data_IF_113716014863
#
_entry.id   IF_113716014863
#
_cell.length_a   1.000
_cell.length_b   1.000
_cell.length_c   1.000
_cell.angle_alpha   90.00
_cell.angle_beta   90.00
_cell.angle_gamma   90.00
#
_symmetry.space_group_name_H-M   'P 1'
#
loop_
_entity.id
_entity.type
_entity.pdbx_description
1 polymer ?
#
# COMPACT_ATOMS: atom_id res chain seq x y z
N UNK A 1 -12.78 -20.53 5.49
CA UNK A 1 -13.19 -19.71 4.89
C UNK A 1 -12.89 -18.82 3.60
N UNK A 2 -13.32 -18.48 2.99
CA UNK A 2 -12.50 -17.98 1.54
C UNK A 2 -12.23 -16.47 1.53
N UNK A 3 -11.61 -16.24 1.34
CA UNK A 3 -10.89 -15.03 1.67
C UNK A 3 -10.48 -14.92 0.03
N UNK A 4 -11.07 -13.62 -0.85
CA UNK A 4 -10.77 -13.69 -1.91
C UNK A 4 -10.28 -11.69 -2.37
N UNK A 5 -9.03 -12.43 -3.07
CA UNK A 5 -8.12 -10.95 -3.41
C UNK A 5 -8.44 -10.59 -4.70
N UNK A 6 -8.74 -9.70 -4.68
CA UNK A 6 -9.28 -8.27 -5.73
C UNK A 6 -8.08 -7.38 -6.35
N UNK A 7 -8.39 -7.26 -7.31
CA UNK A 7 -7.48 -6.06 -8.07
C UNK A 7 -8.38 -5.00 -9.13
N UNK A 8 -8.05 -3.80 -8.86
CA UNK A 8 -8.28 -2.88 -9.82
C UNK A 8 -8.32 -1.44 -9.96
N UNK A 9 -8.17 -0.91 -11.30
CA UNK A 9 -7.69 0.40 -11.84
C UNK A 9 -8.57 1.05 -11.35
N UNK A 10 -8.24 2.66 -10.80
CA UNK A 10 -9.02 3.51 -9.74
C UNK A 10 -10.13 4.14 -10.88
N UNK A 11 -10.26 4.09 -11.89
CA UNK A 11 -11.42 4.29 -13.10
C UNK A 11 -12.32 3.25 -13.33
N UNK A 12 -12.22 1.90 -12.95
CA UNK A 12 -13.02 0.73 -12.78
C UNK A 12 -13.48 0.30 -11.57
N UNK A 13 -13.15 1.24 -10.61
CA UNK A 13 -13.84 0.76 -9.01
C UNK A 13 -15.76 1.22 -9.40
N UNK A 14 -16.12 0.53 -9.22
CA UNK A 14 -17.85 1.00 -8.95
C UNK A 14 -17.58 1.44 -6.84
N UNK A 15 -18.90 2.49 -7.15
CA UNK A 15 -18.73 3.41 -5.82
C UNK A 15 -19.21 2.81 -4.45
N UNK A 16 -19.68 1.70 -4.98
CA UNK A 16 -19.64 0.81 -3.58
C UNK A 16 -18.64 0.18 -3.17
N UNK A 17 -17.57 -0.28 -3.88
CA UNK A 17 -16.89 -0.73 -3.82
C UNK A 17 -15.31 0.21 -3.56
N UNK A 18 -15.23 1.23 -3.80
CA UNK A 18 -14.45 2.57 -3.56
C UNK A 18 -15.14 3.11 -2.09
N UNK A 19 -16.38 3.00 -1.76
CA UNK A 19 -16.56 3.46 -0.16
C UNK A 19 -16.13 2.41 0.31
N UNK A 20 -16.67 1.13 0.60
CA UNK A 20 -15.83 0.36 1.28
C UNK A 20 -14.39 0.15 1.79
N UNK A 21 -13.39 0.30 0.52
CA UNK A 21 -11.91 0.95 0.39
C UNK A 21 -11.32 2.18 1.45
N UNK A 22 -12.42 2.83 1.53
CA UNK A 22 -12.07 4.40 2.39
C UNK A 22 -12.26 4.13 3.66
N UNK A 23 -14.10 3.33 3.85
CA UNK A 23 -14.35 3.07 5.26
C UNK A 23 -13.46 2.20 6.23
N UNK A 24 -12.58 1.23 5.44
CA UNK A 24 -11.56 0.45 5.97
C UNK A 24 -11.08 1.45 6.34
N UNK A 25 -9.87 2.59 5.48
CA UNK A 25 -9.02 2.90 5.61
C UNK A 25 -8.96 4.25 6.65
N UNK A 26 -9.78 4.76 7.01
CA UNK A 26 -10.81 5.89 7.66
C UNK A 26 -10.47 4.81 9.01
N UNK A 27 -11.27 3.80 9.36
CA UNK A 27 -11.41 2.86 10.62
C UNK A 27 -10.22 2.80 11.12
N UNK A 28 -9.02 2.41 10.23
CA UNK A 28 -7.43 2.39 10.54
C UNK A 28 -6.76 3.45 11.11
N UNK A 29 -6.87 3.94 10.08
CA UNK A 29 -5.81 5.22 9.96
C UNK A 29 -6.79 6.26 10.69
N UNK A 30 -7.29 6.94 10.41
CA UNK A 30 -7.82 7.77 11.32
C UNK A 30 -8.50 7.46 12.64
N UNK A 31 -9.50 6.76 12.99
CA UNK A 31 -10.13 5.84 14.12
C UNK A 31 -9.68 5.75 15.15
N UNK A 32 -8.76 4.42 14.77
CA UNK A 32 -8.19 3.46 15.48
C UNK A 32 -6.91 4.08 15.67
N UNK A 33 -6.06 5.20 14.96
CA UNK A 33 -4.94 5.77 15.53
C UNK A 33 -4.93 6.74 16.07
N UNK A 34 -6.24 7.50 16.30
CA UNK A 34 -6.82 8.39 16.68
C UNK A 34 -6.09 9.43 16.34
N UNK A 35 -6.09 9.91 15.19
CA UNK A 35 -5.06 11.00 14.55
C UNK A 35 -5.66 11.61 13.35
N UNK A 36 -6.51 12.71 13.74
CA UNK A 36 -7.53 13.71 13.01
C UNK A 36 -6.11 14.29 11.61
N UNK A 37 -6.66 13.70 10.70
CA UNK A 37 -5.63 13.81 9.67
C UNK A 37 -6.55 13.45 7.87
N UNK A 38 -6.26 14.70 6.66
CA UNK A 38 -6.89 14.19 5.40
C UNK A 38 -6.53 13.05 4.88
N UNK A 39 -6.82 11.36 5.43
CA UNK A 39 -7.31 10.58 5.05
C UNK A 39 -6.77 10.66 3.29
N UNK A 40 -8.23 10.56 2.54
CA UNK A 40 -8.23 11.10 1.55
C UNK A 40 -7.39 12.14 0.82
N UNK A 41 -6.08 12.15 -0.33
CA UNK A 41 -5.42 13.15 -0.12
C UNK A 41 -5.25 13.32 -2.02
N UNK A 42 -6.85 12.60 -2.59
CA UNK A 42 -6.58 12.55 -3.99
C UNK A 42 -6.24 12.10 -5.08
N UNK A 43 -5.28 10.90 -3.99
CA UNK A 43 -4.92 10.11 -5.34
C UNK A 43 -5.20 9.00 -5.53
N UNK A 44 -5.87 8.46 -4.77
CA UNK A 44 -7.05 7.25 -5.09
C UNK A 44 -7.68 7.11 -6.21
N UNK A 45 -8.41 8.23 -7.21
CA UNK A 45 -8.84 8.33 -7.83
C UNK A 45 -7.75 8.57 -9.62
N UNK A 46 -6.58 8.68 -9.46
CA UNK A 46 -5.36 8.70 -10.52
C UNK A 46 -5.33 7.91 -11.37
N UNK A 47 -5.02 8.30 -12.70
CA UNK A 47 -4.84 7.31 -13.50
C UNK A 47 -4.04 6.26 -13.66
N UNK A 48 -3.01 6.33 -12.54
CA UNK A 48 -2.09 5.38 -12.35
C UNK A 48 -2.37 4.63 -11.42
N UNK A 49 -3.36 4.80 -10.66
CA UNK A 49 -3.50 4.00 -9.24
C UNK A 49 -4.32 3.11 -9.61
N UNK A 50 -3.63 2.03 -8.88
CA UNK A 50 -4.79 0.60 -8.79
C UNK A 50 -4.66 0.01 -7.11
N UNK A 51 -5.96 -0.34 -7.15
CA UNK A 51 -6.24 -0.75 -5.47
C UNK A 51 -6.62 -2.48 -5.27
N UNK A 52 -5.82 -2.71 -4.68
CA UNK A 52 -5.97 -4.32 -3.92
C UNK A 52 -6.54 -4.53 -3.33
N UNK A 53 -7.47 -5.70 -2.73
CA UNK A 53 -8.31 -5.73 -1.83
C UNK A 53 -8.53 -7.40 -1.22
N UNK A 54 -8.61 -7.76 0.07
CA UNK A 54 -9.08 -8.97 0.15
C UNK A 54 -10.64 -8.89 0.61
N UNK A 55 -11.58 -9.63 0.27
CA UNK A 55 -13.07 -9.64 0.59
C UNK A 55 -13.24 -11.21 1.00
N UNK A 56 -14.00 -10.69 2.53
CA UNK A 56 -14.22 -11.59 3.64
C UNK A 56 -15.13 -12.63 2.82
N UNK A 57 -15.83 -13.47 3.34
CA UNK A 57 -16.91 -14.53 3.17
C UNK A 57 -18.01 -13.88 3.13
N UNK A 58 -18.57 -12.42 3.43
CA UNK A 58 -19.56 -11.70 3.49
C UNK A 58 -19.65 -10.88 2.04
N UNK A 59 -18.28 -10.81 1.72
CA UNK A 59 -17.83 -9.20 0.90
C UNK A 59 -17.34 -8.52 1.29
N UNK A 60 -17.15 -8.38 2.70
CA UNK A 60 -16.79 -7.13 3.31
C UNK A 60 -15.36 -6.69 3.25
N UNK A 61 -14.61 -5.52 3.13
CA UNK A 61 -13.55 -5.42 2.55
C UNK A 61 -12.53 -5.24 3.59
N UNK A 62 -11.85 -6.51 4.00
CA UNK A 62 -10.83 -7.24 5.31
C UNK A 62 -9.39 -6.53 5.78
N UNK A 63 -8.61 -6.15 4.23
CA UNK A 63 -7.86 -5.49 3.80
C UNK A 63 -7.54 -4.98 2.63
N UNK A 64 -6.88 -4.10 2.61
CA UNK A 64 -6.55 -2.92 1.49
C UNK A 64 -4.95 -2.50 1.21
N UNK A 65 -4.62 -2.30 0.16
CA UNK A 65 -3.30 -1.23 -0.75
C UNK A 65 -3.69 -0.70 -1.47
N UNK A 66 -3.06 0.83 -1.73
CA UNK A 66 -2.93 1.07 -3.39
C UNK A 66 -1.36 0.81 -3.37
N UNK A 67 -1.49 1.04 -4.78
CA UNK A 67 -0.26 0.69 -5.54
C UNK A 67 -0.14 1.99 -7.06
N UNK A 68 0.55 2.94 -7.04
CA UNK A 68 0.76 3.91 -7.62
C UNK A 68 1.77 3.84 -8.79
N UNK A 69 2.31 4.16 -9.88
CA UNK A 69 3.21 4.19 -10.74
C UNK A 69 3.96 6.01 -10.37
N UNK A 70 4.84 5.79 -10.16
CA UNK A 70 5.39 7.36 -10.15
C UNK A 70 7.09 7.30 -11.03
N UNK A 71 7.56 8.60 -10.93
CA UNK A 71 8.63 8.20 -12.25
C UNK A 71 9.49 9.15 -11.55
N UNK A 72 10.41 9.11 -10.16
CA UNK A 72 11.06 9.45 -9.56
C UNK A 72 12.59 9.89 -10.43
N UNK A 73 12.67 10.95 -10.70
CA UNK A 73 14.11 11.28 -11.41
C UNK A 73 13.94 11.43 -13.20
N UNK A 74 12.60 10.55 -13.48
CA UNK A 74 11.70 10.48 -14.58
C UNK A 74 12.03 9.20 -15.15
N UNK A 75 12.52 7.98 -14.50
CA UNK A 75 12.96 6.95 -14.30
C UNK A 75 11.29 5.99 -13.42
N UNK A 76 10.81 5.40 -14.70
CA UNK A 76 9.37 4.37 -14.12
C UNK A 76 9.70 3.68 -12.77
N UNK A 77 8.64 3.74 -11.52
CA UNK A 77 9.11 2.84 -10.49
C UNK A 77 7.45 2.81 -9.39
N UNK A 78 7.14 2.77 -8.95
CA UNK A 78 6.29 2.00 -8.11
C UNK A 78 6.47 2.36 -6.67
N UNK A 79 5.30 2.70 -5.92
CA UNK A 79 5.10 3.24 -4.86
C UNK A 79 3.76 2.82 -3.71
N UNK A 80 4.07 1.69 -3.10
CA UNK A 80 2.75 1.18 -2.44
C UNK A 80 2.58 1.95 -1.19
N UNK A 81 1.20 2.54 -0.75
CA UNK A 81 0.33 3.19 0.20
C UNK A 81 -0.74 2.45 0.85
N UNK A 82 -1.31 3.36 1.57
CA UNK A 82 -2.58 3.08 2.16
C UNK A 82 -2.66 1.58 2.65
N UNK A 83 -1.41 0.86 3.25
CA UNK A 83 -1.88 -0.89 3.44
C UNK A 83 -2.34 -1.00 4.64
N UNK A 84 -3.42 -1.33 5.30
CA UNK A 84 -3.89 -1.56 6.31
C UNK A 84 -4.84 -3.04 6.24
N UNK A 85 -5.24 -3.34 7.54
CA UNK A 85 -5.89 -4.62 7.61
C UNK A 85 -6.78 -4.60 9.04
N UNK A 86 -7.91 -4.83 8.83
CA UNK A 86 -9.40 -4.23 9.50
C UNK A 86 -8.69 -5.53 10.84
N UNK A 87 -8.92 -4.47 11.79
CA UNK A 87 -8.22 -5.13 13.33
C UNK A 87 -8.91 -6.20 13.72
N UNK A 88 -9.98 -6.74 13.27
CA UNK A 88 -10.40 -8.41 13.94
C UNK A 88 -10.42 -9.22 12.68
N UNK A 89 -9.57 -8.56 11.73
CA UNK A 89 -8.67 -9.84 10.89
C UNK A 89 -7.59 -10.07 10.74
N UNK A 90 -6.74 -9.37 11.90
CA UNK A 90 -4.83 -9.58 11.74
C UNK A 90 -4.55 -10.83 12.41
N UNK A 91 -3.66 -11.38 12.07
CA UNK A 91 -2.91 -12.19 12.14
C UNK A 91 -3.02 -13.03 11.02
N UNK A 92 -3.45 -13.18 10.00
CA UNK A 92 -3.58 -14.34 9.29
C UNK A 92 -3.27 -14.03 8.08
N UNK A 93 -1.97 -13.31 8.10
CA UNK A 93 -1.24 -12.87 7.13
C UNK A 93 -1.78 -12.11 5.40
N UNK A 94 -2.62 -11.54 5.64
CA UNK A 94 -3.36 -10.58 5.07
C UNK A 94 -3.74 -9.84 4.09
N UNK A 95 -2.49 -9.08 5.05
CA UNK A 95 -1.28 -8.02 4.68
C UNK A 95 -0.27 -8.42 3.98
N UNK A 96 0.52 -9.52 4.09
CA UNK A 96 1.67 -10.27 3.18
C UNK A 96 0.80 -10.37 1.65
N UNK A 97 0.18 -11.37 2.21
CA UNK A 97 -0.93 -11.88 0.90
C UNK A 97 -0.66 -10.44 -0.06
N UNK A 98 -1.21 -9.40 0.42
CA UNK A 98 -2.17 -8.33 0.13
C UNK A 98 -0.58 -7.93 -1.16
N UNK A 99 0.55 -7.47 -0.06
CA UNK A 99 2.08 -6.48 -0.60
C UNK A 99 2.74 -8.02 -1.44
N UNK A 100 2.40 -9.42 -1.76
CA UNK A 100 2.74 -10.02 -2.59
C UNK A 100 2.19 -9.90 -3.91
N UNK A 101 1.24 -9.65 -3.79
CA UNK A 101 0.13 -9.29 -4.88
C UNK A 101 0.47 -8.01 -5.93
N UNK A 102 1.40 -7.02 -5.13
CA UNK A 102 1.40 -6.28 -5.47
C UNK A 102 2.78 -5.71 -6.31
N UNK A 103 3.71 -6.47 -5.47
CA UNK A 103 4.80 -6.97 -5.83
C UNK A 103 4.80 -7.51 -7.42
N UNK A 104 4.24 -8.75 -7.04
CA UNK A 104 4.39 -9.40 -8.23
C UNK A 104 3.92 -8.66 -9.27
N UNK A 105 3.01 -7.84 -9.23
CA UNK A 105 2.57 -6.53 -10.68
C UNK A 105 3.57 -5.36 -11.09
N UNK A 106 3.82 -5.16 -9.41
CA UNK A 106 5.33 -4.10 -10.05
C UNK A 106 7.12 -4.95 -10.36
N UNK A 107 6.94 -6.30 -10.77
CA UNK A 107 7.54 -6.72 -11.17
C UNK A 107 8.89 -6.34 -11.30
N UNK A 108 10.21 -6.10 -12.19
CA UNK A 108 11.19 -5.99 -11.90
C UNK A 108 11.80 -4.03 -11.89
N UNK A 109 10.37 -3.50 -11.92
CA UNK A 109 11.02 -2.28 -11.30
C UNK A 109 10.99 -1.65 -9.92
N UNK A 110 11.42 -0.65 -9.54
CA UNK A 110 11.58 0.16 -8.22
C UNK A 110 10.28 -0.18 -7.36
N UNK A 111 10.28 0.00 -5.94
CA UNK A 111 9.15 0.10 -5.60
C UNK A 111 9.60 0.78 -4.53
N UNK A 112 8.60 1.44 -4.03
CA UNK A 112 8.74 2.83 -2.55
C UNK A 112 7.72 2.25 -1.55
N UNK A 113 8.29 2.75 -0.50
CA UNK A 113 6.97 2.63 0.31
C UNK A 113 7.35 3.34 1.60
N UNK A 114 6.61 4.34 2.41
CA UNK A 114 6.80 5.19 3.71
C UNK A 114 6.27 4.28 4.84
N UNK A 115 7.44 3.21 5.34
CA UNK A 115 6.72 2.27 6.68
C UNK A 115 6.71 3.27 7.94
N UNK A 116 5.60 3.13 8.09
CA UNK A 116 5.83 3.05 9.87
C UNK A 116 6.41 2.51 10.49
N UNK A 117 7.32 3.18 11.26
CA UNK A 117 9.20 2.82 11.80
C UNK A 117 8.71 1.10 12.41
N UNK A 118 7.63 0.75 13.00
CA UNK A 118 7.17 -0.78 14.07
C UNK A 118 7.35 -1.52 13.19
N UNK A 119 6.71 -1.39 11.91
CA UNK A 119 6.21 -2.38 10.79
C UNK A 119 7.89 -2.31 9.65
N UNK A 120 8.71 -2.04 10.01
CA UNK A 120 9.51 -1.95 8.92
C UNK A 120 10.34 -3.10 8.78
N UNK A 121 10.54 -4.17 9.97
CA UNK A 121 10.59 -5.22 9.99
C UNK A 121 10.15 -6.27 8.55
N UNK A 122 8.93 -6.21 8.64
CA UNK A 122 8.10 -6.87 8.11
C UNK A 122 7.80 -6.48 6.52
N UNK A 123 8.01 -5.16 6.01
CA UNK A 123 8.64 -4.79 4.83
C UNK A 123 9.94 -5.13 4.41
N UNK A 124 10.63 -5.41 5.35
CA UNK A 124 12.02 -5.86 5.10
C UNK A 124 12.06 -7.42 4.81
N UNK A 125 11.49 -8.23 5.07
CA UNK A 125 10.82 -9.76 4.77
C UNK A 125 10.48 -9.69 3.34
N UNK A 126 9.97 -8.60 2.60
CA UNK A 126 9.96 -8.37 1.33
C UNK A 126 10.64 -7.99 0.35
N UNK A 127 11.66 -7.52 0.76
CA UNK A 127 12.99 -7.27 -0.04
C UNK A 127 13.25 -5.60 0.18
N UNK A 128 12.33 -5.03 0.55
CA UNK A 128 12.56 -3.39 1.18
C UNK A 128 13.50 -3.02 2.26
N UNK A 129 14.50 -2.19 1.65
CA UNK A 129 15.53 -1.60 3.11
C UNK A 129 15.34 -0.48 3.08
N UNK A 130 15.93 -0.21 4.16
CA UNK A 130 15.67 1.62 4.83
C UNK A 130 16.39 2.27 3.48
N UNK A 131 15.48 3.68 3.47
CA UNK A 131 16.62 4.37 2.03
C UNK A 131 16.06 5.52 2.84
N UNK A 132 16.42 6.32 3.65
CA UNK A 132 16.58 7.57 4.44
C UNK A 132 16.06 7.49 5.76
N UNK A 133 16.33 8.96 6.26
CA UNK A 133 16.17 9.33 7.60
C UNK A 133 14.94 8.97 8.25
N UNK A 134 14.56 8.98 9.74
CA UNK A 134 12.97 8.48 9.96
C UNK A 134 12.73 9.87 10.03
N UNK A 135 11.00 10.10 9.91
CA UNK A 135 10.78 11.39 9.45
C UNK A 135 9.36 11.14 10.73
N UNK A 136 8.62 12.26 10.52
CA UNK A 136 6.86 12.48 11.30
C UNK A 136 6.25 12.66 10.31
N UNK A 137 5.24 11.84 10.30
CA UNK A 137 3.66 11.73 9.39
C UNK A 137 2.95 12.11 10.32
N UNK A 138 2.04 13.49 10.15
CA UNK A 138 0.93 13.38 11.21
C UNK A 138 1.39 12.72 12.47
N UNK A 139 2.31 13.06 13.26
CA UNK A 139 3.10 12.23 14.80
C UNK A 139 3.60 11.15 14.76
N UNK A 140 3.38 10.53 13.69
CA UNK A 140 3.72 9.35 13.63
C UNK A 140 5.37 8.77 13.13
N UNK A 141 6.08 8.20 13.61
CA UNK A 141 7.59 8.24 12.93
C UNK A 141 7.12 7.09 11.80
N UNK A 142 7.61 7.64 10.60
CA UNK A 142 8.04 6.55 9.57
C UNK A 142 9.08 6.42 8.87
N UNK A 143 9.88 5.46 8.34
CA UNK A 143 11.02 5.40 7.55
C UNK A 143 10.86 5.38 5.89
N UNK A 144 11.26 5.94 5.32
CA UNK A 144 11.34 5.60 3.60
C UNK A 144 12.33 4.28 3.63
N UNK A 145 11.76 3.32 2.51
CA UNK A 145 11.86 2.26 2.18
C UNK A 145 11.95 2.12 0.78
N UNK A 146 12.82 1.31 -0.15
CA UNK A 146 12.80 0.90 -1.19
C UNK A 146 13.36 -0.98 -1.34
N UNK A 147 12.52 -0.91 -2.56
CA UNK A 147 12.87 -2.55 -3.02
C UNK A 147 13.27 -2.27 -4.35
N UNK A 148 14.93 -2.37 -4.75
CA UNK A 148 15.36 -2.31 -5.93
C UNK A 148 14.67 -3.00 -6.99
N UNK A 149 14.75 -2.61 -8.16
CA UNK A 149 14.55 -3.50 -8.96
C UNK A 149 15.51 -3.44 -10.35
N UNK A 150 15.48 -5.24 -11.11
CA UNK A 150 16.45 -5.20 -12.50
C UNK A 150 16.31 -3.91 -13.55
N UNK A 151 15.52 -3.12 -13.22
CA UNK A 151 14.89 -1.81 -14.08
C UNK A 151 15.44 -1.09 -13.52
N UNK A 152 16.12 -1.17 -12.05
CA UNK A 152 17.07 0.60 -11.62
C UNK A 152 18.22 0.23 -12.59
N UNK A 153 17.90 1.79 -13.20
CA UNK A 153 19.11 1.85 -13.72
C UNK A 153 20.27 2.22 -13.47
N UNK A 154 20.92 1.54 -13.07
CA UNK A 154 23.04 1.74 -12.54
C UNK A 154 23.18 2.60 -14.06
N UNK A 155 23.55 3.92 -13.25
CA UNK A 155 24.48 4.35 -14.02
C UNK A 155 25.04 3.55 -15.43
N UNK A 156 24.22 4.04 -16.27
CA UNK A 156 24.97 3.72 -18.03
C UNK A 156 26.22 4.71 -17.63
N UNK A 157 27.75 3.86 -17.64
CA UNK A 157 28.52 5.09 -18.29
C UNK A 157 28.45 5.52 -19.54
#
# INVERSE_FOLDING_TARGET
MTVALRRSWAKDLDAATLYELLKLRVEVFVVEQAIPYPELDGRDLCAETRHFWLEGPDGEVISTLRLMEEHPGGQKGFRIGRVCTKRSARGHGHTNRLIQAALAEVGDYPCRINSQTYLAEMYSHHGFVRDGDEFLDDGIPHVPMVKAGAHTEVDQP
#
